data_IF_730613553689
#
_entry.id   IF_730613553689
#
_cell.length_a   1.000
_cell.length_b   1.000
_cell.length_c   1.000
_cell.angle_alpha   90.00
_cell.angle_beta   90.00
_cell.angle_gamma   90.00
#
_symmetry.space_group_name_H-M   'P 1'
#
loop_
_entity.id
_entity.type
_entity.pdbx_description
1 polymer ?
#
# COMPACT_ATOMS: atom_id res chain seq x y z
N UNK A 1 -10.89 31.52 -29.71
CA UNK A 1 -9.44 31.58 -29.04
C UNK A 1 -9.05 31.28 -28.19
N UNK A 2 -9.81 31.81 -27.33
CA UNK A 2 -8.93 31.73 -25.72
C UNK A 2 -8.85 30.68 -24.81
N UNK A 3 -9.22 29.26 -24.87
CA UNK A 3 -9.15 28.33 -24.50
C UNK A 3 -7.60 27.22 -24.85
N UNK A 4 -7.27 27.40 -26.16
CA UNK A 4 -5.82 27.43 -26.57
C UNK A 4 -4.78 27.84 -25.88
N UNK A 5 -5.35 29.28 -25.41
CA UNK A 5 -3.99 30.07 -24.49
C UNK A 5 -3.73 29.20 -23.18
N UNK A 6 -4.91 29.57 -22.67
CA UNK A 6 -5.75 28.53 -21.53
C UNK A 6 -5.05 27.28 -21.28
N UNK A 7 -4.40 26.41 -22.26
CA UNK A 7 -4.42 25.06 -22.10
C UNK A 7 -2.61 25.21 -22.57
N UNK A 8 -2.21 26.19 -23.38
CA UNK A 8 -0.47 26.45 -23.48
C UNK A 8 0.07 26.89 -22.22
N UNK A 9 -0.90 27.90 -21.36
CA UNK A 9 -0.69 28.32 -20.16
C UNK A 9 -0.41 26.65 -18.98
N UNK A 10 -0.93 26.10 -19.27
CA UNK A 10 -1.23 24.75 -18.09
C UNK A 10 -0.26 24.10 -18.51
N UNK A 11 -0.11 23.70 -20.13
CA UNK A 11 1.28 22.86 -20.32
C UNK A 11 2.38 23.70 -19.50
N UNK A 12 2.90 24.53 -19.97
CA UNK A 12 4.41 25.18 -19.97
C UNK A 12 4.28 25.22 -17.58
N UNK A 13 3.23 25.23 -17.30
CA UNK A 13 3.54 24.71 -15.60
C UNK A 13 3.79 23.92 -15.31
N UNK A 14 2.90 22.79 -16.19
CA UNK A 14 3.12 21.17 -15.93
C UNK A 14 4.13 20.76 -15.68
N UNK A 15 4.68 20.84 -16.99
CA UNK A 15 6.17 20.65 -17.62
C UNK A 15 7.30 20.36 -16.81
N UNK A 16 7.46 21.86 -16.03
CA UNK A 16 8.54 21.69 -14.95
C UNK A 16 8.30 21.32 -13.48
N UNK A 17 6.64 21.24 -13.08
CA UNK A 17 6.17 20.54 -12.40
C UNK A 17 6.66 18.98 -12.21
N UNK A 18 6.04 18.54 -13.51
CA UNK A 18 6.49 17.07 -13.78
C UNK A 18 8.02 16.67 -13.38
N UNK A 19 9.19 17.64 -13.96
CA UNK A 19 10.26 17.55 -14.38
C UNK A 19 11.04 17.79 -12.92
N UNK A 20 10.40 18.52 -12.10
CA UNK A 20 10.71 18.95 -10.34
C UNK A 20 10.40 17.18 -9.34
N UNK A 21 9.39 16.76 -9.97
CA UNK A 21 8.86 16.00 -9.13
C UNK A 21 9.90 14.91 -9.90
N UNK A 22 9.97 14.33 -10.79
CA UNK A 22 10.58 13.09 -11.72
C UNK A 22 12.61 13.30 -10.55
N UNK A 23 12.91 14.51 -10.55
CA UNK A 23 13.82 14.82 -9.62
C UNK A 23 13.68 14.78 -8.90
N UNK A 24 12.88 14.74 -7.69
CA UNK A 24 12.56 14.87 -6.38
C UNK A 24 12.50 13.25 -6.08
N UNK A 25 11.65 12.70 -7.24
CA UNK A 25 11.46 11.21 -6.84
C UNK A 25 13.09 10.92 -7.26
N UNK A 26 14.00 10.78 -8.40
CA UNK A 26 15.01 10.34 -8.54
C UNK A 26 16.01 11.11 -7.54
N UNK A 27 16.22 11.51 -7.17
CA UNK A 27 17.09 11.57 -5.76
C UNK A 27 16.87 11.30 -4.52
N UNK A 28 15.32 11.16 -4.25
CA UNK A 28 14.67 10.56 -3.30
C UNK A 28 15.46 8.67 -3.41
N UNK A 29 14.72 8.25 -4.84
CA UNK A 29 15.09 6.66 -4.75
C UNK A 29 16.64 6.65 -4.67
N UNK A 30 17.28 7.45 -5.40
CA UNK A 30 19.08 7.24 -5.25
C UNK A 30 19.60 7.58 -4.94
N UNK A 31 19.20 7.39 -3.13
CA UNK A 31 19.73 8.52 -1.69
C UNK A 31 20.73 6.77 -1.55
N UNK A 32 21.76 6.68 -1.54
CA UNK A 32 22.58 5.27 -1.03
C UNK A 32 22.41 6.19 0.44
N UNK A 33 22.16 5.26 1.07
CA UNK A 33 21.97 5.43 2.61
C UNK A 33 23.26 5.19 3.15
N UNK A 34 24.72 5.90 3.96
CA UNK A 34 25.58 5.84 4.14
C UNK A 34 25.64 4.67 5.17
N UNK A 35 26.56 3.48 4.82
CA UNK A 35 26.96 2.34 5.55
C UNK A 35 27.27 2.96 6.97
N UNK A 36 26.20 2.42 7.99
CA UNK A 36 26.30 2.73 9.16
C UNK A 36 27.48 2.45 9.83
N UNK A 37 28.05 3.39 9.93
CA UNK A 37 29.83 3.55 10.52
C UNK A 37 29.13 2.94 12.07
N UNK A 38 29.94 1.96 12.51
CA UNK A 38 29.51 1.06 13.89
C UNK A 38 30.21 1.92 15.28
N UNK A 39 29.35 3.45 14.96
CA UNK A 39 29.88 4.45 15.99
C UNK A 39 28.25 4.88 16.76
N UNK A 40 28.22 4.18 18.01
CA UNK A 40 27.74 4.19 18.94
C UNK A 40 26.41 5.53 18.87
N UNK A 41 25.98 6.17 17.36
CA UNK A 41 24.80 6.53 18.03
C UNK A 41 23.19 6.90 19.07
N UNK A 42 23.26 7.38 19.81
CA UNK A 42 22.58 8.21 20.12
C UNK A 42 20.99 7.91 19.73
N UNK A 43 20.44 6.87 20.50
CA UNK A 43 19.31 6.60 19.41
C UNK A 43 18.31 7.77 19.38
N UNK A 44 17.75 8.39 18.04
CA UNK A 44 17.16 9.29 18.03
C UNK A 44 15.52 9.97 18.88
N UNK A 45 15.44 10.51 19.52
CA UNK A 45 14.39 10.60 20.17
C UNK A 45 13.29 10.02 19.53
N UNK A 46 12.93 10.18 18.28
CA UNK A 46 11.64 9.62 17.25
C UNK A 46 11.73 8.82 17.15
N UNK A 47 13.26 7.92 16.89
CA UNK A 47 13.23 6.39 17.01
C UNK A 47 12.44 5.84 17.76
N UNK A 48 13.13 6.13 19.03
CA UNK A 48 12.80 5.84 20.47
C UNK A 48 11.27 5.73 21.14
N UNK A 49 10.49 6.83 20.22
CA UNK A 49 8.72 7.08 20.36
C UNK A 49 8.25 6.32 19.35
N UNK A 50 9.16 5.89 18.28
CA UNK A 50 8.71 5.16 17.06
C UNK A 50 8.22 3.30 17.65
N UNK A 51 9.47 3.12 18.58
CA UNK A 51 9.65 1.69 19.18
C UNK A 51 8.76 1.50 19.81
N UNK A 52 8.64 2.60 21.15
CA UNK A 52 7.50 2.21 22.07
C UNK A 52 6.08 2.52 21.80
N UNK A 53 5.70 3.07 20.72
CA UNK A 53 4.52 3.46 19.91
C UNK A 53 4.90 2.01 19.38
N UNK A 54 5.36 1.44 18.58
CA UNK A 54 5.42 -0.59 17.98
C UNK A 54 4.98 -0.95 18.87
N UNK A 55 5.80 -0.92 20.16
CA UNK A 55 6.07 -2.27 21.47
C UNK A 55 4.47 -2.30 22.19
N UNK A 56 4.07 -0.60 22.70
CA UNK A 56 2.60 -0.66 22.66
C UNK A 56 1.39 -1.48 21.44
N UNK A 57 1.75 -0.90 20.48
CA UNK A 57 0.89 -1.38 19.55
C UNK A 57 0.89 -3.10 19.16
N UNK A 58 1.75 -3.25 19.45
CA UNK A 58 2.18 -5.14 19.51
C UNK A 58 1.75 -5.81 20.58
N UNK A 59 1.69 -5.51 21.45
CA UNK A 59 1.78 -6.46 22.92
C UNK A 59 3.06 -6.53 23.22
N UNK A 60 4.17 -5.82 22.72
CA UNK A 60 5.43 -7.02 22.91
C UNK A 60 5.54 -8.11 22.42
N UNK A 61 4.89 -8.30 21.27
CA UNK A 61 4.89 -10.04 20.83
C UNK A 61 6.11 -9.68 19.77
N UNK A 62 7.52 -10.40 20.10
CA UNK A 62 8.43 -10.39 19.05
C UNK A 62 8.72 -10.86 17.63
N UNK A 63 7.35 -11.74 17.19
CA UNK A 63 7.32 -11.72 15.78
C UNK A 63 6.32 -10.47 15.31
N UNK A 64 5.29 -10.00 15.73
CA UNK A 64 4.64 -8.87 15.40
C UNK A 64 5.69 -8.05 14.94
N UNK A 65 6.62 -7.61 16.16
CA UNK A 65 7.59 -6.14 15.83
C UNK A 65 8.58 -6.61 14.63
N UNK A 66 8.78 -8.22 14.79
CA UNK A 66 9.82 -8.49 13.63
C UNK A 66 9.35 -8.39 12.04
N UNK A 67 7.86 -8.58 11.86
CA UNK A 67 6.79 -8.34 10.80
C UNK A 67 7.01 -6.73 10.66
N UNK A 68 6.39 -6.06 11.85
CA UNK A 68 6.61 -4.76 11.55
C UNK A 68 7.79 -4.02 11.11
N UNK A 69 9.30 -4.30 11.65
CA UNK A 69 10.00 -3.52 11.69
C UNK A 69 10.65 -3.75 10.45
N UNK A 70 10.55 -4.93 9.99
CA UNK A 70 11.26 -5.45 8.85
C UNK A 70 10.68 -5.09 7.48
N UNK A 71 8.83 -5.04 7.66
CA UNK A 71 8.09 -3.94 6.46
C UNK A 71 8.47 -2.59 5.94
N UNK A 72 8.95 -1.79 7.76
CA UNK A 72 8.95 -0.53 7.74
C UNK A 72 10.69 -0.43 6.75
N UNK A 73 11.34 -1.06 7.27
CA UNK A 73 12.63 -0.96 6.56
C UNK A 73 12.61 -1.59 5.09
N UNK A 74 11.99 -2.23 4.88
CA UNK A 74 11.79 -2.64 3.21
C UNK A 74 11.08 -1.67 2.41
N UNK A 75 9.86 -0.96 3.09
CA UNK A 75 9.67 0.08 2.38
C UNK A 75 10.59 1.13 2.59
N UNK A 76 11.32 1.69 3.21
CA UNK A 76 12.14 2.76 3.31
C UNK A 76 12.99 2.92 2.83
N UNK A 77 13.53 1.39 2.59
CA UNK A 77 15.55 1.33 2.37
C UNK A 77 15.31 0.69 0.87
N UNK A 78 14.92 -0.44 0.61
CA UNK A 78 14.76 -1.12 -0.81
C UNK A 78 14.29 -0.58 -1.87
N UNK A 79 15.57 -0.33 -2.45
CA UNK A 79 15.15 0.41 -4.06
C UNK A 79 13.78 -0.01 -5.01
N UNK A 80 13.82 -1.24 -5.14
CA UNK A 80 12.77 -1.60 -5.63
C UNK A 80 11.45 -1.73 -5.24
N UNK A 81 11.12 -1.85 -3.74
CA UNK A 81 9.99 -1.72 -2.95
C UNK A 81 9.53 -0.08 -3.30
N UNK A 82 10.32 1.26 -2.93
CA UNK A 82 10.52 2.90 -2.87
C UNK A 82 9.86 2.84 -4.76
N UNK A 83 10.75 2.24 -5.12
CA UNK A 83 9.97 2.06 -6.71
C UNK A 83 8.62 1.98 -7.03
N UNK A 84 8.17 0.83 -6.30
CA UNK A 84 6.71 0.31 -6.42
C UNK A 84 5.47 1.15 -5.78
N UNK A 85 5.84 1.93 -4.66
CA UNK A 85 5.52 2.86 -3.54
C UNK A 85 5.21 3.79 -4.64
N UNK A 86 6.22 4.89 -5.02
CA UNK A 86 6.68 6.14 -5.49
C UNK A 86 5.36 5.97 -7.31
N UNK A 87 5.36 4.37 -7.76
CA UNK A 87 4.34 4.12 -8.76
C UNK A 87 3.11 4.25 -8.51
N UNK A 88 2.61 3.57 -7.22
CA UNK A 88 1.21 3.67 -6.29
C UNK A 88 0.83 4.95 -6.14
N UNK A 89 2.21 5.76 -5.54
CA UNK A 89 1.66 7.12 -5.27
C UNK A 89 1.37 7.95 -6.37
N UNK A 90 1.99 8.12 -7.26
CA UNK A 90 1.71 8.97 -9.01
C UNK A 90 0.30 8.79 -9.22
N UNK A 91 0.15 7.30 -9.56
CA UNK A 91 -1.19 6.69 -9.19
C UNK A 91 -2.27 7.66 -8.46
N UNK A 92 -1.93 7.23 -7.74
CA UNK A 92 -3.70 7.89 -6.85
C UNK A 92 -3.13 9.48 -6.87
N UNK A 93 -1.96 10.59 -7.05
CA UNK A 93 -2.25 11.56 -7.09
C UNK A 93 -2.62 12.20 -8.92
N UNK A 94 -2.59 11.42 -9.72
CA UNK A 94 -3.05 11.64 -11.04
C UNK A 94 -4.77 12.05 -10.36
N UNK A 95 -4.99 10.89 -9.97
CA UNK A 95 -6.35 10.64 -9.70
C UNK A 95 -7.05 12.40 -9.39
N UNK A 96 -5.89 12.32 -8.05
CA UNK A 96 -6.42 13.56 -7.50
C UNK A 96 -6.28 14.95 -8.04
N UNK A 97 -5.23 15.17 -8.98
CA UNK A 97 -5.08 16.65 -10.02
C UNK A 97 -5.93 16.24 -11.29
N UNK A 98 -6.91 15.27 -11.43
CA UNK A 98 -7.85 15.54 -12.79
C UNK A 98 -8.69 16.10 -11.73
N UNK A 99 -9.12 15.16 -10.88
CA UNK A 99 -10.68 15.58 -10.01
C UNK A 99 -10.48 16.84 -9.41
N UNK A 100 -9.26 17.61 -9.21
CA UNK A 100 -8.69 19.05 -9.05
C UNK A 100 -9.32 19.78 -10.16
N UNK A 101 -8.49 19.39 -11.20
CA UNK A 101 -8.26 20.01 -12.42
C UNK A 101 -9.91 20.00 -13.24
N UNK A 102 -11.34 19.13 -12.78
CA UNK A 102 -11.62 19.60 -13.62
C UNK A 102 -13.23 20.55 -12.65
N UNK A 103 -13.02 19.87 -11.35
CA UNK A 103 -13.88 20.55 -10.28
C UNK A 103 -14.02 21.99 -9.55
N UNK A 104 -12.03 22.07 -9.75
CA UNK A 104 -11.66 23.60 -9.08
C UNK A 104 -11.50 23.03 -7.47
N UNK A 105 -10.90 24.63 -6.94
CA UNK A 105 -10.62 24.37 -5.12
C UNK A 105 -11.83 24.96 -4.58
N UNK A 106 -12.79 25.14 -5.01
CA UNK A 106 -14.29 25.62 -4.12
C UNK A 106 -14.90 25.42 -3.24
N UNK A 107 -14.97 25.54 -1.99
CA UNK A 107 -16.61 25.31 -1.25
C UNK A 107 -17.59 25.50 -1.79
N UNK A 108 -17.88 23.82 -2.61
CA UNK A 108 -19.27 24.10 -2.71
C UNK A 108 -20.10 23.22 -1.51
N UNK A 109 -21.58 22.95 -2.07
CA UNK A 109 -22.24 22.53 -1.02
C UNK A 109 -22.35 20.93 -1.66
N UNK A 110 -22.68 20.54 -0.62
CA UNK A 110 -22.40 18.49 -1.17
C UNK A 110 -23.15 17.95 -1.60
N UNK A 111 -24.51 18.54 -1.94
CA UNK A 111 -25.24 18.08 -2.52
C UNK A 111 -25.04 18.68 -4.33
N UNK A 112 -23.66 19.43 -4.56
CA UNK A 112 -23.53 19.53 -5.49
C UNK A 112 -21.65 19.67 -5.89
N UNK A 113 -21.76 19.41 -4.96
CA UNK A 113 -20.00 18.25 -5.26
C UNK A 113 -19.37 17.23 -5.88
N UNK A 114 -18.74 17.68 -6.71
CA UNK A 114 -17.99 16.24 -8.00
C UNK A 114 -17.70 15.27 -6.99
N UNK A 115 -18.46 14.07 -7.32
CA UNK A 115 -17.63 12.69 -6.54
C UNK A 115 -16.43 12.48 -7.05
N UNK A 116 -16.08 13.11 -7.95
CA UNK A 116 -14.35 12.81 -8.11
C UNK A 116 -13.63 13.39 -6.68
N UNK A 117 -14.03 14.50 -6.27
CA UNK A 117 -13.42 14.82 -4.58
C UNK A 117 -14.12 13.77 -3.82
N UNK A 118 -14.73 13.00 -3.73
CA UNK A 118 -15.39 12.52 -2.88
C UNK A 118 -14.33 10.89 -2.99
N UNK A 119 -13.91 10.39 -4.44
CA UNK A 119 -13.08 9.91 -4.96
C UNK A 119 -12.01 9.36 -4.02
N UNK A 120 -11.22 10.73 -4.33
CA UNK A 120 -9.89 11.17 -4.17
C UNK A 120 -9.47 10.00 -2.77
N UNK A 121 -9.81 9.58 -1.53
CA UNK A 121 -9.42 9.22 -0.40
C UNK A 121 -9.21 7.58 -1.31
N UNK A 122 -10.58 6.71 -1.49
CA UNK A 122 -10.19 5.47 -2.15
C UNK A 122 -9.17 5.34 -2.90
N UNK A 123 -9.21 6.27 -4.36
CA UNK A 123 -8.59 5.93 -5.43
C UNK A 123 -6.75 5.90 -4.30
N UNK A 124 -6.46 7.15 -4.08
CA UNK A 124 -4.98 7.00 -3.51
C UNK A 124 -4.66 5.71 -2.30
N UNK A 125 -5.58 5.55 -1.81
CA UNK A 125 -5.43 4.48 -1.05
C UNK A 125 -5.34 3.00 -1.41
N UNK A 126 -6.28 2.87 -2.72
CA UNK A 126 -6.40 1.47 -3.44
C UNK A 126 -5.09 1.65 -3.98
N UNK A 127 -4.43 2.65 -5.02
CA UNK A 127 -3.00 2.39 -5.35
C UNK A 127 -1.87 2.03 -4.42
N UNK A 128 -2.17 3.17 -3.44
CA UNK A 128 -1.29 2.08 -2.23
C UNK A 128 -0.97 1.18 -2.07
N UNK A 129 -2.28 0.57 -1.19
CA UNK A 129 -2.56 -0.82 -0.90
C UNK A 129 -2.23 -2.27 -2.43
N UNK A 130 -2.93 -1.40 -3.44
CA UNK A 130 -2.15 -2.74 -4.69
C UNK A 130 -0.83 -2.57 -5.13
N UNK A 131 -0.04 -1.57 -4.76
CA UNK A 131 1.52 -1.46 -5.22
C UNK A 131 2.26 -2.02 -4.05
N UNK A 132 1.46 -2.12 -2.01
CA UNK A 132 1.97 -2.76 -1.67
C UNK A 132 1.42 -4.48 -1.39
N UNK A 133 1.05 -4.75 -1.63
CA UNK A 133 -0.16 -6.07 -2.56
C UNK A 133 1.43 -6.73 -3.09
N UNK A 134 1.90 -5.92 -4.45
CA UNK A 134 2.50 -6.60 -5.37
C UNK A 134 4.21 -6.51 -4.70
N UNK A 135 4.42 -5.03 -3.97
CA UNK A 135 6.09 -5.35 -3.32
C UNK A 135 6.12 -6.35 -2.35
N UNK A 136 5.16 -6.52 -1.44
CA UNK A 136 5.30 -8.04 -0.68
C UNK A 136 5.65 -8.99 -0.93
N UNK A 137 5.12 -9.77 -2.68
CA UNK A 137 5.61 -10.96 -3.26
C UNK A 137 7.24 -10.57 -3.98
N UNK A 138 7.74 -9.47 -3.86
CA UNK A 138 8.88 -9.28 -4.20
C UNK A 138 10.31 -9.00 -2.89
N UNK A 139 10.77 -10.03 -3.45
CA UNK A 139 11.73 -10.22 -1.87
C UNK A 139 12.94 -9.08 -2.69
N UNK A 140 13.43 -8.15 -1.16
CA UNK A 140 14.35 -7.44 -1.41
C UNK A 140 15.77 -7.80 -1.53
N UNK A 141 15.68 -9.23 -1.39
CA UNK A 141 16.97 -9.68 -1.89
C UNK A 141 17.00 -10.99 -1.97
N UNK A 142 17.68 -11.37 -3.05
CA UNK A 142 17.19 -13.04 -3.54
C UNK A 142 18.06 -13.98 -2.45
N UNK A 143 19.10 -13.60 -2.35
CA UNK A 143 19.87 -14.19 -0.65
C UNK A 143 19.42 -14.26 0.24
N UNK A 144 18.56 -13.66 0.66
CA UNK A 144 17.80 -13.06 2.01
C UNK A 144 16.81 -14.30 2.44
N UNK A 145 16.11 -14.60 1.63
CA UNK A 145 15.00 -15.81 1.55
C UNK A 145 15.87 -17.38 2.06
N UNK A 146 16.93 -17.67 2.44
CA UNK A 146 17.46 -18.70 3.28
C UNK A 146 17.95 -18.09 4.31
N UNK A 147 18.45 -17.15 4.98
CA UNK A 147 18.93 -16.44 5.86
C UNK A 147 17.29 -16.21 6.50
N UNK A 148 16.26 -15.56 5.95
CA UNK A 148 14.81 -15.95 6.39
C UNK A 148 14.72 -17.07 6.94
N UNK A 149 14.65 -18.31 5.93
CA UNK A 149 14.29 -19.85 6.63
C UNK A 149 15.21 -20.72 7.50
N UNK A 150 16.59 -20.08 7.75
CA UNK A 150 17.50 -20.09 8.76
C UNK A 150 16.93 -19.70 9.99
N UNK A 151 16.74 -18.62 10.07
CA UNK A 151 16.67 -17.77 11.33
C UNK A 151 15.22 -17.83 11.89
N UNK A 152 14.29 -18.57 11.03
CA UNK A 152 12.24 -18.74 11.35
C UNK A 152 12.11 -19.64 12.36
N UNK A 153 12.30 -19.60 13.62
CA UNK A 153 11.53 -19.98 14.87
C UNK A 153 9.82 -19.47 14.89
N UNK A 154 9.58 -18.44 14.11
CA UNK A 154 8.53 -17.75 14.90
C UNK A 154 6.87 -18.27 14.22
N UNK A 155 6.11 -18.01 14.57
CA UNK A 155 4.56 -18.10 13.95
C UNK A 155 4.27 -17.19 12.90
N UNK A 156 4.35 -17.22 11.73
CA UNK A 156 4.27 -16.81 10.99
C UNK A 156 2.74 -15.38 10.61
N UNK A 157 1.99 -15.72 11.94
CA UNK A 157 0.43 -15.20 12.18
C UNK A 157 0.37 -13.67 12.75
N UNK A 158 1.58 -13.49 14.13
CA UNK A 158 2.41 -12.39 14.47
C UNK A 158 3.26 -11.90 13.65
N UNK A 159 4.31 -12.40 12.61
CA UNK A 159 4.60 -11.62 11.83
C UNK A 159 3.98 -11.02 10.58
N UNK A 160 2.66 -11.62 9.62
CA UNK A 160 2.27 -10.95 8.91
C UNK A 160 0.69 -9.89 9.95
N UNK A 161 0.96 -10.13 11.04
CA UNK A 161 0.00 -9.22 11.65
C UNK A 161 0.65 -7.76 11.58
N UNK A 162 2.43 -7.79 12.02
CA UNK A 162 3.13 -6.83 11.99
C UNK A 162 3.15 -6.04 10.64
N UNK A 163 3.39 -6.94 9.61
CA UNK A 163 3.19 -6.34 8.21
C UNK A 163 2.13 -5.93 8.13
N UNK A 164 0.64 -6.11 8.39
CA UNK A 164 -0.10 -4.95 7.94
C UNK A 164 -0.40 -4.09 8.69
N UNK A 165 0.21 -3.85 10.48
CA UNK A 165 0.24 -3.14 10.86
C UNK A 165 1.43 -2.08 10.19
N UNK A 166 2.61 -2.03 9.61
CA UNK A 166 3.09 -1.57 9.10
C UNK A 166 2.54 -0.87 8.06
N UNK A 167 1.76 -1.82 7.14
CA UNK A 167 1.24 -1.15 6.15
C UNK A 167 0.19 0.04 5.80
N UNK A 168 -0.86 -0.37 7.07
CA UNK A 168 -1.68 0.23 7.82
C UNK A 168 -1.38 1.80 8.12
N UNK A 169 -0.02 2.27 9.23
CA UNK A 169 0.66 3.28 9.13
C UNK A 169 1.21 3.87 8.53
N UNK A 170 1.82 3.25 7.43
CA UNK A 170 2.49 3.69 6.10
C UNK A 170 1.82 4.04 5.17
N UNK A 171 0.69 3.32 4.52
CA UNK A 171 -0.26 3.36 3.81
C UNK A 171 -1.33 4.09 4.00
N UNK A 172 -2.06 3.80 5.09
CA UNK A 172 -3.61 4.80 5.14
C UNK A 172 -3.68 5.53 5.90
N UNK A 173 -2.66 5.31 7.73
CA UNK A 173 -2.84 6.67 8.09
C UNK A 173 -1.83 7.26 7.81
N UNK A 174 -0.51 7.76 7.25
CA UNK A 174 0.44 8.74 6.95
C UNK A 174 -0.33 9.38 5.92
N UNK A 175 -0.78 8.52 4.94
CA UNK A 175 -1.30 9.74 3.53
C UNK A 175 -2.84 10.10 3.94
N UNK A 176 -3.95 9.49 4.97
CA UNK A 176 -4.77 10.42 5.23
C UNK A 176 -4.53 11.63 5.91
N UNK A 177 -3.59 11.44 7.18
CA UNK A 177 -3.18 12.95 7.52
C UNK A 177 -2.43 13.58 6.38
N UNK A 178 -1.76 13.50 5.23
CA UNK A 178 -1.39 14.43 4.50
C UNK A 178 -2.41 14.38 3.48
N UNK A 179 -3.75 14.00 3.30
CA UNK A 179 -4.76 14.33 2.51
C UNK A 179 -5.80 15.10 3.77
N UNK A 180 -5.92 15.08 5.06
CA UNK A 180 -6.68 15.96 5.74
C UNK A 180 -6.61 17.57 5.29
N UNK A 181 -5.60 18.22 5.23
CA UNK A 181 -5.62 20.10 4.79
C UNK A 181 -6.49 20.20 3.61
N UNK A 182 -6.46 19.37 2.97
CA UNK A 182 -7.41 19.26 1.63
C UNK A 182 -8.53 19.12 2.07
N UNK A 183 -8.78 18.04 2.35
CA UNK A 183 -10.43 17.75 2.91
C UNK A 183 -10.37 18.75 3.74
N UNK A 184 -10.16 19.24 4.60
CA UNK A 184 -10.81 20.16 5.46
C UNK A 184 -10.84 21.47 4.51
N UNK A 185 -9.75 21.76 3.27
CA UNK A 185 -9.98 22.75 2.52
C UNK A 185 -11.73 23.00 1.80
N UNK A 186 -11.64 21.45 1.46
CA UNK A 186 -12.60 21.29 0.51
C UNK A 186 -13.98 21.27 1.02
N UNK A 187 -14.18 20.64 1.76
CA UNK A 187 -15.03 20.14 2.70
C UNK A 187 -15.78 20.74 4.11
N UNK A 188 -14.79 21.14 4.51
CA UNK A 188 -14.41 21.88 5.94
C UNK A 188 -14.42 21.19 6.79
N UNK A 189 -14.10 21.16 8.52
CA UNK A 189 -13.38 20.44 9.35
C UNK A 189 -14.31 19.02 9.76
N UNK A 190 -15.39 18.90 10.00
CA UNK A 190 -15.98 17.92 10.57
C UNK A 190 -16.25 16.95 9.25
N UNK A 191 -16.89 17.27 8.31
CA UNK A 191 -16.77 16.19 6.63
C UNK A 191 -15.44 16.10 6.39
N UNK A 192 -14.38 16.37 6.82
CA UNK A 192 -13.18 16.31 6.11
C UNK A 192 -12.79 15.25 7.62
N UNK A 193 -12.81 15.16 8.77
CA UNK A 193 -12.92 14.05 9.40
C UNK A 193 -13.58 12.57 9.43
N UNK A 194 -15.10 12.98 9.47
CA UNK A 194 -15.74 12.02 9.12
C UNK A 194 -15.09 10.94 7.65
N UNK A 195 -15.35 11.83 6.72
CA UNK A 195 -15.03 11.63 5.14
C UNK A 195 -13.18 10.78 5.08
N UNK A 196 -12.30 11.28 6.39
CA UNK A 196 -11.07 10.63 6.32
C UNK A 196 -11.56 9.12 7.22
N UNK A 197 -12.36 9.08 8.49
CA UNK A 197 -12.45 7.80 9.03
C UNK A 197 -12.83 6.66 7.70
N UNK A 198 -14.00 7.18 7.07
CA UNK A 198 -14.45 6.29 5.95
C UNK A 198 -13.61 5.55 5.48
N UNK A 199 -12.74 6.55 4.76
CA UNK A 199 -11.19 5.67 4.34
C UNK A 199 -10.64 5.42 4.49
N UNK A 200 -9.92 5.23 5.33
CA UNK A 200 -9.26 4.84 6.85
C UNK A 200 -10.25 3.25 7.05
N UNK A 201 -11.34 3.22 7.38
CA UNK A 201 -12.36 1.57 7.50
C UNK A 201 -12.29 0.73 6.07
N UNK A 202 -12.50 1.66 5.16
CA UNK A 202 -12.50 1.01 3.88
C UNK A 202 -11.30 0.07 3.67
N UNK A 203 -10.10 1.35 3.85
CA UNK A 203 -8.64 0.91 3.98
C UNK A 203 -8.11 -0.23 4.37
N UNK A 204 -8.62 -0.42 5.68
CA UNK A 204 -8.17 -1.10 6.77
C UNK A 204 -9.12 -2.58 6.08
N UNK A 205 -10.03 -2.74 6.07
CA UNK A 205 -10.99 -3.40 5.49
C UNK A 205 -10.54 -4.09 4.32
N UNK A 206 -10.26 -3.47 3.41
CA UNK A 206 -9.35 -3.92 2.15
C UNK A 206 -7.90 -4.67 2.26
N UNK A 207 -7.18 -3.93 3.07
CA UNK A 207 -6.36 -4.50 3.49
C UNK A 207 -5.78 -6.02 4.44
N UNK A 208 -7.06 -6.01 5.30
CA UNK A 208 -7.27 -7.08 5.76
C UNK A 208 -7.83 -8.64 4.69
N UNK A 209 -8.74 -7.81 4.10
CA UNK A 209 -9.30 -8.34 2.64
C UNK A 209 -8.54 -9.10 1.44
N UNK A 210 -7.34 -8.43 1.56
CA UNK A 210 -6.12 -8.57 0.18
C UNK A 210 -5.30 -9.52 1.33
N UNK A 211 -5.33 -10.19 2.45
CA UNK A 211 -4.12 -10.66 3.25
C UNK A 211 -5.43 -12.02 3.70
N UNK A 212 -6.47 -11.82 3.69
CA UNK A 212 -7.36 -12.71 4.24
C UNK A 212 -6.91 -14.40 3.18
N UNK A 213 -5.95 -15.81 4.31
CA UNK A 213 -5.71 -16.61 3.83
C UNK A 213 -4.85 -16.66 2.97
N UNK A 214 -3.89 -15.61 3.22
CA UNK A 214 -2.76 -15.31 2.47
C UNK A 214 -0.98 -16.36 3.13
N UNK A 215 -0.74 -16.70 2.02
CA UNK A 215 -0.17 -18.15 2.52
C UNK A 215 1.60 -18.38 2.94
N UNK A 216 1.73 -17.43 2.00
CA UNK A 216 3.33 -16.64 1.78
C UNK A 216 3.93 -16.37 2.66
N UNK A 217 5.32 -16.88 2.91
CA UNK A 217 5.98 -15.39 3.85
C UNK A 217 6.09 -14.23 3.01
N UNK A 218 5.69 -12.98 3.46
CA UNK A 218 5.97 -11.50 2.85
C UNK A 218 6.92 -11.63 2.58
N UNK A 219 7.78 -10.92 1.59
CA UNK A 219 9.33 -10.43 1.32
C UNK A 219 9.82 -12.10 1.18
N UNK A 220 9.63 -12.93 1.31
CA UNK A 220 11.21 -13.85 1.46
C UNK A 220 10.95 -14.94 0.10
N UNK A 221 9.26 -14.80 -0.24
CA UNK A 221 9.44 -15.78 -1.47
C UNK A 221 9.69 -15.60 -2.59
N UNK A 222 9.92 -16.42 -3.56
CA UNK A 222 10.56 -16.31 -5.15
C UNK A 222 9.51 -15.87 -5.92
N UNK A 223 9.80 -14.59 -6.12
CA UNK A 223 8.18 -13.79 -7.15
C UNK A 223 7.98 -14.56 -8.39
N UNK A 224 7.04 -15.17 -8.25
CA UNK A 224 6.15 -15.93 -9.20
C UNK A 224 5.26 -14.87 -10.06
N UNK A 225 5.23 -14.56 -11.09
CA UNK A 225 4.84 -13.76 -12.32
C UNK A 225 3.51 -14.11 -12.19
N UNK A 226 2.66 -12.95 -12.34
CA UNK A 226 1.06 -12.82 -12.93
C UNK A 226 0.42 -13.92 -13.66
N UNK A 227 -0.34 -14.67 -13.93
CA UNK A 227 -0.80 -15.82 -14.77
C UNK A 227 -1.75 -14.41 -15.70
N UNK A 228 -1.59 -14.24 -17.18
CA UNK A 228 -2.46 -13.42 -17.84
C UNK A 228 -2.47 -12.11 -17.18
N UNK A 229 -1.44 -11.33 -17.17
CA UNK A 229 -1.50 -9.57 -16.72
C UNK A 229 -2.47 -8.71 -17.43
N UNK A 230 -2.69 -9.10 -18.79
CA UNK A 230 -3.51 -8.23 -19.96
C UNK A 230 -4.70 -8.07 -19.85
N UNK A 231 -5.46 -9.41 -19.22
CA UNK A 231 -6.52 -9.32 -18.80
C UNK A 231 -7.01 -8.99 -17.22
N UNK A 232 -6.34 -8.86 -16.21
CA UNK A 232 -6.48 -8.61 -14.78
C UNK A 232 -6.12 -7.34 -14.74
N UNK A 233 -5.36 -6.57 -14.78
CA UNK A 233 -5.08 -5.11 -15.45
C UNK A 233 -6.17 -4.10 -15.97
N UNK A 234 -7.08 -4.39 -16.70
CA UNK A 234 -7.93 -3.99 -16.97
C UNK A 234 -9.64 -4.09 -16.03
N UNK A 235 -9.45 -5.42 -15.31
CA UNK A 235 -10.66 -5.87 -14.64
C UNK A 235 -10.08 -5.40 -13.49
N UNK A 236 -9.44 -5.24 -12.98
CA UNK A 236 -8.66 -4.97 -11.82
C UNK A 236 -9.25 -2.87 -12.05
N UNK A 237 -8.61 -2.29 -12.76
CA UNK A 237 -8.75 -0.90 -12.87
C UNK A 237 -10.82 -0.51 -12.94
N UNK A 238 -11.17 -1.28 -13.69
CA UNK A 238 -12.55 -1.12 -13.62
C UNK A 238 -13.29 -1.86 -12.20
N UNK A 239 -12.74 -2.31 -11.71
CA UNK A 239 -13.09 -3.09 -10.64
C UNK A 239 -12.47 -1.86 -9.11
N UNK A 240 -11.86 -1.23 -9.44
CA UNK A 240 -11.11 0.04 -8.59
C UNK A 240 -12.38 1.15 -8.72
N UNK A 241 -12.34 1.78 -10.00
CA UNK A 241 -13.56 2.74 -10.31
C UNK A 241 -14.64 2.23 -10.06
N UNK A 242 -15.03 1.10 -10.19
CA UNK A 242 -16.75 1.31 -10.12
C UNK A 242 -16.68 0.75 -8.31
N UNK A 243 -16.12 0.57 -7.95
CA UNK A 243 -16.13 0.43 -6.27
C UNK A 243 -15.56 2.36 -5.73
N UNK A 244 -14.55 2.93 -6.27
CA UNK A 244 -14.78 4.13 -5.82
C UNK A 244 -15.92 5.03 -5.77
N UNK A 245 -16.49 4.80 -7.31
CA UNK A 245 -17.43 5.81 -7.35
C UNK A 245 -18.54 5.39 -7.02
N UNK A 246 -18.96 4.54 -6.87
CA UNK A 246 -20.14 3.44 -6.49
C UNK A 246 -19.90 4.43 -4.81
N UNK A 247 -18.95 4.16 -3.93
CA UNK A 247 -18.64 4.34 -2.42
C UNK A 247 -19.11 5.80 -2.21
N UNK A 248 -18.06 6.66 -3.22
CA UNK A 248 -18.36 8.12 -3.71
C UNK A 248 -19.69 8.68 -3.36
N UNK A 249 -20.50 8.24 -4.18
CA UNK A 249 -22.11 8.72 -4.30
C UNK A 249 -22.86 7.98 -2.94
N UNK A 250 -22.80 7.13 -3.01
CA UNK A 250 -22.95 6.50 -1.18
C UNK A 250 -22.76 7.64 -0.02
N UNK A 251 -21.44 7.67 -0.21
CA UNK A 251 -20.72 8.68 1.52
C UNK A 251 -21.50 9.94 0.89
N UNK A 252 -21.32 10.57 -0.18
CA UNK A 252 -21.91 11.98 -0.72
C UNK A 252 -23.35 11.49 -0.02
N UNK A 253 -24.20 10.93 -0.40
CA UNK A 253 -25.42 10.99 -0.19
C UNK A 253 -25.92 10.62 1.63
N UNK A 254 -24.95 10.03 2.22
CA UNK A 254 -24.91 9.70 3.88
C UNK A 254 -24.40 10.99 4.57
N UNK A 255 -23.61 11.92 3.92
CA UNK A 255 -23.02 13.10 4.64
C UNK A 255 -24.22 14.18 4.68
N UNK A 256 -24.98 13.88 3.57
CA UNK A 256 -26.41 15.44 3.72
C UNK A 256 -26.76 14.99 5.14
N UNK A 257 -27.10 14.08 5.95
CA UNK A 257 -27.64 13.89 7.16
C UNK A 257 -26.87 13.20 8.27
N UNK A 258 -26.51 13.74 9.22
CA UNK A 258 -26.17 12.85 10.73
C UNK A 258 -26.63 11.34 11.03
N UNK A 259 -27.84 11.04 10.43
CA UNK A 259 -28.30 9.94 10.73
C UNK A 259 -28.19 9.06 9.90
N UNK A 260 -27.81 9.59 8.62
CA UNK A 260 -27.25 8.49 7.33
C UNK A 260 -25.88 8.62 7.32
N UNK A 261 -25.34 9.60 8.10
CA UNK A 261 -23.41 9.28 8.48
C UNK A 261 -23.43 8.24 9.56
N UNK A 262 -24.00 8.29 10.50
CA UNK A 262 -23.91 7.63 11.42
C UNK A 262 -24.57 6.11 10.87
N UNK A 263 -25.49 5.63 10.40
CA UNK A 263 -25.81 4.44 9.53
C UNK A 263 -24.63 3.92 8.82
N UNK A 264 -23.57 5.03 7.56
CA UNK A 264 -22.93 4.00 7.07
C UNK A 264 -21.65 3.98 7.66
N UNK A 265 -21.35 4.85 8.80
CA UNK A 265 -19.99 4.47 9.43
C UNK A 265 -20.34 3.10 10.54
N UNK A 266 -21.72 3.06 10.97
CA UNK A 266 -21.99 2.29 11.51
C UNK A 266 -21.93 0.31 10.69
N UNK A 267 -22.47 0.64 9.54
CA UNK A 267 -22.31 -0.20 7.97
C UNK A 267 -20.56 -0.71 7.82
N UNK A 268 -19.88 0.41 7.79
CA UNK A 268 -18.65 0.29 7.69
C UNK A 268 -17.99 -0.40 9.26
N UNK A 269 -18.10 0.37 9.68
CA UNK A 269 -17.70 -0.81 11.18
C UNK A 269 -18.01 -1.70 11.28
N UNK A 270 -19.21 -2.57 10.93
CA UNK A 270 -19.81 -3.94 10.57
C UNK A 270 -19.12 -4.28 10.06
N UNK A 271 -18.47 -4.21 8.84
CA UNK A 271 -17.90 -5.12 7.28
C UNK A 271 -16.32 -4.68 8.29
N UNK A 272 -15.85 -4.16 9.13
CA UNK A 272 -14.44 -3.85 9.52
C UNK A 272 -14.46 -5.17 10.76
N UNK A 273 -15.49 -5.17 11.45
CA UNK A 273 -15.09 -6.14 12.37
C UNK A 273 -14.89 -7.27 12.08
N UNK A 274 -16.81 -7.60 10.83
CA UNK A 274 -16.70 -8.70 10.21
C UNK A 274 -15.86 -9.40 9.53
N UNK A 275 -14.41 -8.70 8.94
CA UNK A 275 -13.69 -9.00 8.38
C UNK A 275 -12.32 -8.84 9.31
N UNK A 276 -11.74 -8.66 10.49
CA UNK A 276 -11.02 -8.85 11.44
C UNK A 276 -11.87 -10.20 12.42
N UNK A 277 -12.90 -10.69 12.24
CA UNK A 277 -13.48 -11.97 12.76
C UNK A 277 -13.17 -12.85 11.75
N UNK A 278 -12.99 -12.88 10.74
CA UNK A 278 -12.93 -13.82 9.60
C UNK A 278 -11.40 -14.18 9.32
N UNK A 279 -10.64 -12.93 9.14
CA UNK A 279 -8.81 -12.61 9.34
C UNK A 279 -8.51 -13.50 10.43
N UNK A 280 -8.75 -13.67 11.88
CA UNK A 280 -8.81 -13.99 13.24
C UNK A 280 -8.95 -15.57 13.14
N UNK A 281 -10.13 -15.92 12.19
CA UNK A 281 -10.64 -17.44 12.80
C UNK A 281 -9.79 -17.94 11.56
N UNK A 282 -9.25 -17.99 10.29
CA UNK A 282 -8.11 -18.39 9.77
C UNK A 282 -6.79 -17.99 10.16
N UNK A 283 -6.71 -17.64 10.70
CA UNK A 283 -5.23 -17.23 11.52
C UNK A 283 -5.77 -18.11 12.40
N UNK A 284 -6.72 -18.67 12.70
CA UNK A 284 -6.68 -20.05 13.96
C UNK A 284 -5.69 -21.35 13.44
N UNK A 285 -6.09 -21.45 12.42
CA UNK A 285 -5.56 -22.92 11.25
C UNK A 285 -4.17 -22.70 11.21
N UNK A 286 -3.44 -23.87 12.36
CA UNK A 286 -2.30 -24.02 12.18
C UNK A 286 -1.49 -24.61 10.54
N UNK A 287 -1.66 -24.08 9.50
CA UNK A 287 -1.45 -24.27 8.25
C UNK A 287 0.07 -24.11 7.97
N UNK A 288 1.37 -25.00 7.59
CA UNK A 288 2.23 -25.15 7.38
C UNK A 288 2.55 -23.75 6.36
N UNK A 289 3.96 -23.15 6.63
CA UNK A 289 4.59 -21.89 5.79
C UNK A 289 4.32 -22.40 4.21
N UNK A 290 4.53 -21.64 3.55
CA UNK A 290 4.57 -22.49 2.46
C UNK A 290 5.98 -21.43 1.67
N UNK A 291 7.08 -21.60 1.71
CA UNK A 291 8.23 -20.56 1.23
C UNK A 291 8.04 -21.01 -0.10
N UNK A 292 7.55 -21.90 -0.93
CA UNK A 292 7.37 -22.36 -2.65
C UNK A 292 8.78 -21.45 -3.27
N UNK A 293 9.77 -22.95 -2.66
CA UNK A 293 10.49 -23.27 -4.49
C UNK A 293 9.95 -23.89 -5.25
N UNK A 294 8.83 -23.54 -6.59
CA UNK A 294 8.46 -23.90 -7.52
C UNK A 294 9.58 -25.05 -7.56
N UNK A 295 9.29 -26.74 -7.78
CA UNK A 295 10.49 -27.74 -8.19
C UNK A 295 11.37 -26.98 -9.44
N UNK A 296 12.67 -27.48 -9.23
CA UNK A 296 13.54 -27.18 -10.18
C UNK A 296 12.80 -28.08 -11.69
N UNK A 297 12.71 -26.54 -12.67
CA UNK A 297 11.86 -26.92 -13.96
C UNK A 297 13.42 -28.02 -14.24
N UNK A 298 12.80 -29.11 -14.66
CA UNK A 298 13.45 -30.72 -14.78
C UNK A 298 14.60 -30.23 -15.37
N UNK A 299 16.32 -30.21 -14.52
CA UNK A 299 17.27 -29.77 -14.46
C UNK A 299 17.48 -30.07 -16.14
N UNK A 300 17.76 -29.11 -17.06
CA UNK A 300 18.39 -29.03 -18.45
C UNK A 300 19.63 -30.00 -18.01
N UNK A 301 20.07 -31.31 -18.36
CA UNK A 301 20.75 -31.85 -17.74
C UNK A 301 22.19 -31.22 -19.25
N UNK A 302 22.59 -30.78 -18.53
CA UNK A 302 24.41 -30.22 -19.12
C UNK A 302 24.38 -31.66 -19.62
N UNK A 303 24.40 -32.30 -20.50
CA UNK A 303 24.94 -33.31 -20.86
C UNK A 303 26.82 -33.10 -21.12
N UNK A 304 27.30 -32.54 -20.16
CA UNK A 304 28.72 -33.03 -19.47
C UNK A 304 29.07 -34.38 -19.30
N UNK A 305 28.09 -35.55 -19.01
CA UNK A 305 28.89 -36.41 -18.96
C UNK A 305 28.98 -37.89 -20.25
N UNK A 306 28.12 -37.09 -21.27
CA UNK A 306 27.82 -38.09 -22.27
C UNK A 306 29.03 -38.21 -23.53
N UNK A 307 30.47 -37.39 -23.05
CA UNK A 307 31.27 -37.59 -24.19
C UNK A 307 32.94 -38.24 -23.57
N UNK A 308 32.12 -39.05 -22.27
CA UNK A 308 33.55 -39.91 -21.70
C UNK A 308 33.77 -41.46 -21.99
N UNK A 309 32.43 -42.13 -23.06
CA UNK A 309 32.25 -43.49 -23.14
C UNK A 309 32.20 -43.58 -24.32
N UNK A 310 33.13 -42.87 -25.36
CA UNK A 310 33.67 -43.62 -26.56
C UNK A 310 34.50 -43.29 -26.76
N UNK A 311 35.64 -44.34 -26.21
CA UNK A 311 36.84 -44.37 -26.63
C UNK A 311 37.32 -45.78 -26.11
N UNK A 312 36.91 -47.12 -26.62
CA UNK A 312 37.14 -47.93 -26.75
C UNK A 312 36.90 -48.89 -28.31
#
# INVERSE_FOLDING_TARGET
>A
MPRFAALAQQAWLSVPAVACLAIATFLWNNRRLPEPATAGLAESRLRASIRRMVEWLTEANPETQAGFFFTWQTLTRSQPHRTVIAIAVAAGLTHLLMALATSGMHRLELPSMPLGLFGINIIVLASLIAGFRYAVTVPPELASNWTIRLAWLGDVRGYLAGVKGAAIVALVTVPLLVLLPLHVALFGFAIAVVHSIYGFMVATATLDGLFLGYRQFPFGCSYVPIENPKLLWPAGLATVLLVTYGFADVERFALQTATRTAALGAALAAIVLLVKIIDRAKRRERLPVNFDERPALATQRLGLFERIANHD
#
